data_IF_650667558148
#
_entry.id   IF_650667558148
#
_cell.length_a   1.000
_cell.length_b   1.000
_cell.length_c   1.000
_cell.angle_alpha   90.00
_cell.angle_beta   90.00
_cell.angle_gamma   90.00
#
_symmetry.space_group_name_H-M   'P 1'
#
loop_
_entity.id
_entity.type
_entity.pdbx_description
1 polymer ?
#
# COMPACT_ATOMS: atom_id res chain seq x y z
N UNK A 1 -52.86 -17.64 26.43
CA UNK A 1 -51.89 -18.37 25.40
C UNK A 1 -51.38 -17.12 25.29
N UNK A 2 -49.58 -16.55 25.75
CA UNK A 2 -48.82 -15.66 24.97
C UNK A 2 -48.13 -16.00 23.95
N UNK A 3 -48.60 -15.30 22.58
CA UNK A 3 -47.72 -15.71 21.47
C UNK A 3 -46.87 -14.80 21.18
N UNK A 4 -45.03 -15.13 21.37
CA UNK A 4 -44.09 -13.78 21.12
C UNK A 4 -44.74 -13.19 19.82
N UNK A 5 -44.40 -12.32 19.86
CA UNK A 5 -44.85 -11.29 18.68
C UNK A 5 -43.77 -10.16 18.92
N UNK A 6 -42.59 -10.46 19.41
CA UNK A 6 -41.35 -9.24 19.60
C UNK A 6 -40.54 -9.30 19.05
N UNK A 7 -39.88 -10.64 18.43
CA UNK A 7 -38.32 -11.04 18.13
C UNK A 7 -38.11 -10.79 16.20
N UNK A 8 -38.91 -10.07 15.60
CA UNK A 8 -38.98 -10.13 14.22
C UNK A 8 -38.68 -8.61 13.69
N UNK A 9 -38.55 -7.44 14.54
CA UNK A 9 -38.40 -6.20 13.92
C UNK A 9 -37.08 -5.70 14.47
N UNK A 10 -36.04 -6.64 15.01
CA UNK A 10 -35.02 -5.41 15.62
C UNK A 10 -33.39 -6.44 14.67
N UNK A 11 -33.99 -6.95 13.86
CA UNK A 11 -33.20 -7.87 12.93
C UNK A 11 -32.36 -6.65 11.16
N UNK A 12 -33.80 -6.17 11.08
CA UNK A 12 -33.82 -5.24 10.07
C UNK A 12 -33.17 -3.77 9.71
N UNK A 13 -32.45 -3.69 10.93
CA UNK A 13 -31.12 -2.89 11.18
C UNK A 13 -30.18 -3.60 10.14
N UNK A 14 -29.92 -4.20 9.00
CA UNK A 14 -29.28 -4.43 7.91
C UNK A 14 -27.82 -3.03 8.01
N UNK A 15 -26.92 -2.99 9.14
CA UNK A 15 -26.02 -2.41 8.78
C UNK A 15 -25.39 -2.27 7.93
N UNK A 16 -25.82 -1.33 6.25
CA UNK A 16 -25.00 -1.78 5.48
C UNK A 16 -23.62 -0.47 6.29
N UNK A 17 -23.24 -0.60 7.07
CA UNK A 17 -21.76 -0.31 7.61
C UNK A 17 -20.79 -1.09 6.44
N UNK A 18 -20.54 0.15 5.34
CA UNK A 18 -19.22 -0.09 4.65
C UNK A 18 -18.08 -0.36 5.41
N UNK A 19 -17.78 -1.21 6.08
CA UNK A 19 -16.18 -0.99 7.04
C UNK A 19 -15.42 -0.42 5.87
N UNK A 20 -15.30 0.27 5.64
CA UNK A 20 -13.84 1.49 5.62
C UNK A 20 -13.05 0.85 6.74
N UNK A 21 -11.82 0.88 6.43
CA UNK A 21 -10.55 0.69 7.12
C UNK A 21 -10.77 2.09 8.29
N UNK A 22 -10.99 1.68 9.33
CA UNK A 22 -11.68 2.93 10.66
C UNK A 22 -9.89 3.52 10.89
N UNK A 23 -10.43 4.87 11.21
CA UNK A 23 -8.48 5.38 11.78
C UNK A 23 -8.24 4.87 12.76
N UNK A 24 -8.61 3.95 13.61
CA UNK A 24 -9.19 3.37 14.51
C UNK A 24 -8.11 1.87 14.05
N UNK A 25 -7.26 1.85 13.31
CA UNK A 25 -6.11 0.91 12.48
C UNK A 25 -5.01 1.72 12.82
N UNK A 26 -5.18 3.09 12.71
CA UNK A 26 -3.71 4.04 12.29
C UNK A 26 -3.40 4.65 13.59
N UNK A 27 -2.46 5.04 13.70
CA UNK A 27 -1.53 6.14 14.71
C UNK A 27 -1.28 7.44 13.65
N UNK A 28 -1.71 8.23 14.69
CA UNK A 28 -1.62 9.59 13.78
C UNK A 28 -0.70 10.65 14.37
N UNK A 29 0.62 10.49 13.77
CA UNK A 29 2.13 10.35 13.57
C UNK A 29 2.57 11.56 13.06
N UNK A 30 2.86 12.50 13.93
CA UNK A 30 3.63 14.09 13.44
C UNK A 30 4.47 13.65 12.39
N UNK A 31 4.26 14.44 11.13
CA UNK A 31 4.98 14.53 9.75
C UNK A 31 6.61 13.91 10.24
N UNK A 32 6.84 14.85 10.82
CA UNK A 32 8.51 14.63 11.19
C UNK A 32 9.08 13.82 12.38
N UNK A 33 7.97 12.92 12.79
CA UNK A 33 8.38 12.22 13.68
C UNK A 33 7.98 10.80 13.30
N UNK A 34 7.97 10.12 12.31
CA UNK A 34 7.20 9.15 11.81
C UNK A 34 8.26 8.15 11.73
N UNK A 35 8.09 6.90 11.10
CA UNK A 35 9.22 5.65 11.71
C UNK A 35 10.62 6.04 10.81
N UNK A 36 10.10 6.24 9.16
CA UNK A 36 10.93 7.04 8.36
C UNK A 36 12.37 7.41 8.83
N UNK A 37 12.21 8.50 9.96
CA UNK A 37 13.58 9.28 10.25
C UNK A 37 14.17 8.71 10.92
N UNK A 38 13.72 7.20 11.57
CA UNK A 38 14.81 6.43 12.26
C UNK A 38 15.87 5.60 10.98
N UNK A 39 15.59 5.78 9.96
CA UNK A 39 16.58 5.47 8.71
C UNK A 39 17.60 6.09 8.57
N UNK A 40 19.20 6.29 8.63
CA UNK A 40 20.25 6.69 8.82
C UNK A 40 20.44 7.46 7.36
N UNK A 41 19.76 7.20 5.80
CA UNK A 41 19.50 7.92 4.76
C UNK A 41 18.55 8.52 4.72
N UNK A 42 17.17 8.85 5.65
CA UNK A 42 16.35 9.79 5.69
C UNK A 42 16.22 11.06 6.81
N UNK A 43 17.19 10.44 7.77
CA UNK A 43 16.82 10.94 9.14
C UNK A 43 16.63 12.66 8.75
N UNK A 44 17.95 13.06 7.69
CA UNK A 44 17.98 14.65 7.56
C UNK A 44 16.91 14.99 6.48
N UNK A 45 16.78 14.15 5.53
CA UNK A 45 15.76 14.04 4.50
C UNK A 45 14.67 15.46 4.55
N UNK A 46 15.01 16.31 3.79
CA UNK A 46 13.87 17.43 3.52
C UNK A 46 13.01 17.16 2.52
N UNK A 47 11.51 16.99 3.78
CA UNK A 47 10.34 16.64 3.05
C UNK A 47 9.50 17.30 1.93
N UNK A 48 9.63 16.67 0.35
CA UNK A 48 9.16 17.37 -0.44
C UNK A 48 7.41 17.60 -0.37
N UNK A 49 6.91 19.28 -0.59
CA UNK A 49 5.65 19.40 -0.72
C UNK A 49 5.22 19.41 -2.05
N UNK A 50 6.00 19.18 -3.09
CA UNK A 50 5.24 19.17 -4.78
C UNK A 50 6.28 18.06 -5.11
N UNK A 51 5.92 17.31 -5.84
CA UNK A 51 6.85 16.35 -7.23
C UNK A 51 6.15 17.04 -8.60
N UNK A 52 6.94 17.20 -9.61
CA UNK A 52 6.94 17.20 -10.84
C UNK A 52 6.98 16.04 -11.04
N UNK A 53 5.48 15.22 -11.88
CA UNK A 53 5.74 14.47 -12.49
C UNK A 53 5.07 14.42 -14.06
N UNK A 54 5.31 13.78 -15.01
CA UNK A 54 5.07 13.56 -16.19
C UNK A 54 3.29 14.16 -16.49
N UNK A 55 2.92 13.44 -15.98
CA UNK A 55 1.09 13.44 -15.93
C UNK A 55 0.57 14.42 -14.81
N UNK A 56 0.34 15.18 -14.94
CA UNK A 56 -0.19 16.17 -13.93
C UNK A 56 -2.14 15.51 -13.50
N UNK A 57 -2.09 14.78 -12.19
CA UNK A 57 -3.41 13.97 -12.01
C UNK A 57 -4.19 15.42 -11.44
N UNK A 58 -5.27 15.82 -11.95
CA UNK A 58 -5.82 16.46 -11.06
C UNK A 58 -6.26 16.35 -10.06
N UNK A 59 -5.80 17.07 -9.16
CA UNK A 59 -6.71 16.97 -7.71
C UNK A 59 -8.03 17.79 -7.27
N UNK A 60 -8.67 17.02 -7.39
CA UNK A 60 -9.94 16.76 -6.56
C UNK A 60 -10.65 16.81 -5.10
N UNK A 61 -10.96 18.30 -5.15
CA UNK A 61 -11.17 18.41 -3.64
C UNK A 61 -12.88 18.18 -3.18
N UNK A 62 -13.33 16.83 -3.17
CA UNK A 62 -14.25 16.81 -2.40
C UNK A 62 -14.48 15.19 -1.93
N UNK A 63 -14.10 15.19 -0.76
CA UNK A 63 -14.66 13.85 0.20
C UNK A 63 -15.36 13.95 1.13
N UNK A 64 -16.11 13.44 1.23
CA UNK A 64 -17.27 13.66 2.54
C UNK A 64 -16.05 13.44 4.01
N UNK A 65 -16.28 14.03 4.86
CA UNK A 65 -14.89 14.38 6.17
C UNK A 65 -15.36 12.88 6.97
N UNK A 66 -14.64 11.93 6.38
CA UNK A 66 -13.92 10.88 7.38
C UNK A 66 -13.00 10.89 8.00
N UNK A 67 -12.89 10.13 9.38
CA UNK A 67 -11.63 10.68 10.06
C UNK A 67 -10.48 10.26 9.79
N UNK A 68 -10.04 11.63 9.50
CA UNK A 68 -8.75 12.30 9.02
C UNK A 68 -7.72 12.27 10.66
N UNK A 69 -6.47 11.96 9.98
CA UNK A 69 -5.65 12.43 11.00
C UNK A 69 -5.56 13.72 11.33
N UNK A 70 -5.41 14.79 12.59
CA UNK A 70 -4.82 15.89 12.32
C UNK A 70 -4.29 16.65 11.72
N UNK A 71 -4.36 18.26 11.10
CA UNK A 71 -3.18 18.49 10.16
C UNK A 71 -2.07 18.35 10.68
N UNK A 72 -0.86 18.42 9.61
CA UNK A 72 0.45 18.26 10.02
C UNK A 72 0.75 16.86 10.75
N UNK A 73 -0.03 15.47 10.78
CA UNK A 73 0.01 14.53 11.53
C UNK A 73 -0.21 13.22 9.70
N UNK A 74 0.84 12.71 9.80
CA UNK A 74 0.21 10.91 8.90
C UNK A 74 -0.54 9.77 9.68
N UNK A 75 -1.04 9.13 8.78
CA UNK A 75 -1.41 7.58 9.44
C UNK A 75 -0.51 6.56 9.61
N UNK A 76 -0.32 6.21 10.17
CA UNK A 76 0.42 4.97 10.31
C UNK A 76 0.15 4.01 10.68
N UNK A 77 -0.18 2.83 9.88
CA UNK A 77 -0.64 1.51 10.17
C UNK A 77 0.06 0.81 11.84
N UNK A 78 -0.85 0.55 12.63
CA UNK A 78 -0.12 -0.10 13.95
C UNK A 78 -0.17 -1.89 13.85
N UNK A 79 0.68 -1.74 13.66
CA UNK A 79 1.35 -3.30 13.12
C UNK A 79 1.14 -4.23 14.48
N UNK A 80 0.84 -5.16 14.44
CA UNK A 80 1.20 -6.12 16.00
C UNK A 80 2.79 -6.91 15.90
N UNK A 81 3.05 -7.13 17.39
CA UNK A 81 4.42 -7.47 17.32
C UNK A 81 4.11 -8.64 17.06
N UNK A 82 5.43 -9.34 16.84
CA UNK A 82 5.79 -10.66 16.28
C UNK A 82 5.25 -10.74 15.13
N UNK A 83 4.73 -9.97 13.90
CA UNK A 83 5.20 -9.97 12.72
C UNK A 83 6.40 -10.27 12.00
N UNK A 84 7.26 -10.58 12.33
CA UNK A 84 8.85 -10.90 11.83
C UNK A 84 8.43 -11.03 9.87
N UNK A 85 9.12 -10.09 9.42
CA UNK A 85 8.96 -9.88 8.19
C UNK A 85 9.64 -11.32 7.51
N UNK A 86 9.21 -12.07 7.16
CA UNK A 86 9.17 -13.22 6.55
C UNK A 86 9.23 -13.49 4.99
N UNK A 87 10.10 -12.71 4.94
CA UNK A 87 10.68 -13.32 3.06
C UNK A 87 10.72 -14.49 3.32
N UNK A 88 9.52 -15.37 2.62
CA UNK A 88 9.87 -16.69 2.72
C UNK A 88 10.65 -16.90 1.36
N UNK A 89 11.95 -16.54 1.10
CA UNK A 89 12.56 -16.82 0.23
C UNK A 89 14.00 -17.24 0.46
N UNK A 90 14.14 -18.54 1.25
CA UNK A 90 15.07 -19.13 1.00
C UNK A 90 15.35 -19.79 -0.12
N UNK A 91 16.04 -20.46 -0.67
CA UNK A 91 17.09 -21.22 -2.05
C UNK A 91 15.97 -22.91 -1.60
N UNK A 92 15.15 -22.84 -0.63
CA UNK A 92 14.51 -24.16 -0.42
C UNK A 92 12.87 -24.61 0.07
N UNK A 93 12.49 -23.47 -0.97
CA UNK A 93 10.93 -23.29 -0.49
C UNK A 93 10.32 -23.74 -2.25
N UNK A 94 9.33 -25.18 -2.03
CA UNK A 94 8.71 -25.19 -2.77
C UNK A 94 7.18 -24.65 -2.39
N UNK A 95 6.52 -24.04 -3.42
CA UNK A 95 5.16 -23.28 -3.20
C UNK A 95 4.91 -22.00 -3.24
N UNK A 96 5.60 -21.43 -4.20
CA UNK A 96 5.28 -19.94 -4.65
C UNK A 96 5.20 -19.88 -5.88
N UNK A 97 3.82 -19.25 -6.40
CA UNK A 97 3.40 -19.07 -7.69
C UNK A 97 3.05 -18.04 -8.43
N UNK A 98 4.02 -17.13 -9.43
CA UNK A 98 4.00 -16.16 -9.74
C UNK A 98 3.47 -16.40 -11.15
N UNK A 99 2.44 -15.14 -11.34
CA UNK A 99 2.08 -14.83 -13.39
C UNK A 99 2.29 -13.53 -13.07
N UNK A 100 3.71 -13.03 -13.88
CA UNK A 100 4.22 -11.87 -14.23
C UNK A 100 4.32 -11.53 -15.47
N UNK A 101 4.48 -10.37 -15.99
CA UNK A 101 4.63 -9.32 -17.01
C UNK A 101 5.75 -8.63 -16.30
N UNK A 102 7.06 -8.54 -17.34
CA UNK A 102 8.12 -8.09 -16.97
C UNK A 102 8.54 -7.33 -18.76
N UNK A 103 9.44 -5.99 -18.04
CA UNK A 103 9.99 -5.63 -19.15
C UNK A 103 11.03 -6.23 -19.90
N UNK A 104 11.38 -6.43 -21.03
CA UNK A 104 12.85 -7.17 -21.70
C UNK A 104 14.16 -6.65 -21.15
N UNK A 105 14.99 -7.05 -20.89
CA UNK A 105 16.24 -5.87 -20.62
C UNK A 105 17.12 -5.88 -21.88
N UNK A 106 16.69 -4.71 -22.14
CA UNK A 106 17.49 -4.34 -23.61
C UNK A 106 17.87 -2.90 -23.40
N UNK A 107 18.55 -2.90 -21.82
CA UNK A 107 18.90 -1.35 -21.69
C UNK A 107 18.03 -0.04 -21.28
N UNK A 108 17.31 0.00 -21.41
CA UNK A 108 16.27 1.21 -21.30
C UNK A 108 16.50 1.48 -19.77
N UNK A 109 16.37 2.43 -19.81
CA UNK A 109 16.10 3.37 -18.36
C UNK A 109 14.61 3.61 -18.06
N UNK A 110 14.03 3.39 -16.98
CA UNK A 110 12.88 3.14 -16.47
C UNK A 110 12.35 4.54 -15.97
N UNK A 111 12.16 5.39 -15.43
CA UNK A 111 11.90 6.37 -14.54
C UNK A 111 10.94 6.19 -13.85
N UNK A 112 9.67 5.03 -14.57
CA UNK A 112 8.77 4.56 -13.39
C UNK A 112 7.96 3.64 -13.72
N UNK A 113 6.67 3.16 -13.65
CA UNK A 113 5.69 2.40 -14.31
C UNK A 113 4.31 3.11 -13.43
N UNK A 114 3.19 2.64 -14.35
CA UNK A 114 1.91 2.71 -13.69
C UNK A 114 1.23 1.71 -14.22
N UNK A 115 0.30 1.56 -13.80
CA UNK A 115 -0.69 -0.03 -13.47
C UNK A 115 -2.05 0.10 -12.94
N UNK A 116 -2.90 -0.38 -13.38
CA UNK A 116 -4.44 -0.58 -12.69
C UNK A 116 -4.43 -2.12 -12.30
N UNK A 117 -4.53 -2.22 -11.16
CA UNK A 117 -4.99 -3.81 -10.50
C UNK A 117 -6.10 -4.11 -9.95
N UNK A 118 -6.91 -5.01 -10.48
CA UNK A 118 -8.01 -5.94 -9.71
C UNK A 118 -7.40 -6.35 -7.95
N UNK A 119 -8.88 -5.78 -7.26
CA UNK A 119 -9.24 -6.00 -6.15
C UNK A 119 -9.55 -7.40 -6.05
N UNK A 120 -8.91 -8.18 -5.27
CA UNK A 120 -9.43 -9.57 -4.77
C UNK A 120 -9.61 -9.82 -3.90
N UNK A 121 -10.98 -10.24 -2.94
CA UNK A 121 -10.37 -10.84 -1.63
C UNK A 121 -10.22 -12.11 -1.54
N UNK A 122 -9.25 -12.95 -0.79
CA UNK A 122 -9.31 -14.47 -0.70
C UNK A 122 -9.16 -14.70 0.85
N UNK A 123 -9.90 -16.10 0.87
CA UNK A 123 -9.62 -16.31 2.38
C UNK A 123 -8.61 -17.49 2.20
N UNK A 124 -7.63 -16.93 2.96
CA UNK A 124 -6.60 -17.58 3.55
C UNK A 124 -6.07 -18.03 4.65
N UNK A 125 -5.30 -19.27 4.64
CA UNK A 125 -5.02 -19.48 6.28
C UNK A 125 -3.58 -18.85 6.37
N UNK A 126 -3.08 -19.10 7.86
CA UNK A 126 -2.15 -18.00 8.59
C UNK A 126 -1.30 -18.56 8.03
N UNK A 127 -0.81 -19.36 7.53
CA UNK A 127 0.85 -19.86 6.19
C UNK A 127 1.04 -19.25 5.18
N UNK A 128 -0.25 -19.10 4.30
CA UNK A 128 -0.24 -18.64 2.94
C UNK A 128 -0.82 -17.09 2.92
N UNK A 129 0.08 -16.49 1.72
CA UNK A 129 -0.04 -14.97 1.38
C UNK A 129 -0.54 -14.86 0.15
N UNK A 130 -1.20 -13.93 -0.49
CA UNK A 130 -1.53 -13.94 -1.83
C UNK A 130 -1.09 -12.57 -2.02
N UNK A 131 -0.84 -11.77 -3.10
CA UNK A 131 -0.60 -10.26 -3.49
C UNK A 131 -0.80 -10.14 -5.22
N UNK A 132 -1.50 -8.69 -5.33
CA UNK A 132 -1.16 -8.43 -6.75
C UNK A 132 -0.62 -6.75 -6.98
N UNK A 133 0.40 -6.94 -7.36
CA UNK A 133 1.25 -5.84 -7.54
C UNK A 133 2.13 -5.52 -8.66
N UNK A 134 2.78 -3.67 -8.56
CA UNK A 134 3.83 -3.81 -9.60
C UNK A 134 5.63 -3.32 -8.58
N UNK A 135 6.41 -4.32 -9.27
CA UNK A 135 7.92 -3.54 -8.59
C UNK A 135 8.28 -2.93 -9.00
N UNK A 136 9.26 -2.53 -9.21
CA UNK A 136 10.61 -1.60 -9.69
C UNK A 136 12.03 -2.30 -9.37
N UNK A 137 12.64 -2.66 -9.65
CA UNK A 137 13.60 -3.72 -9.58
C UNK A 137 15.17 -2.44 -10.19
N UNK A 138 16.14 -2.67 -9.27
CA UNK A 138 17.45 -1.94 -9.53
C UNK A 138 18.70 -3.08 -9.00
N UNK A 139 19.94 -2.96 -9.85
CA UNK A 139 21.11 -3.89 -9.67
C UNK A 139 21.04 -5.44 -10.02
N UNK A 140 22.08 -5.96 -9.52
CA UNK A 140 22.43 -8.10 -9.72
C UNK A 140 22.04 -8.43 -8.76
N UNK A 141 21.35 -9.37 -8.19
CA UNK A 141 20.63 -10.04 -7.72
C UNK A 141 20.61 -10.35 -6.20
N UNK A 142 22.50 -10.14 -5.71
CA UNK A 142 22.76 -9.79 -4.26
C UNK A 142 22.58 -8.49 -3.58
N UNK A 143 22.67 -7.50 -4.51
CA UNK A 143 21.97 -6.07 -4.18
C UNK A 143 20.91 -4.96 -5.25
N UNK A 144 19.98 -6.41 -5.19
CA UNK A 144 19.22 -5.98 -6.02
C UNK A 144 17.99 -4.92 -4.91
N UNK A 145 18.02 -3.98 -5.47
CA UNK A 145 17.03 -2.92 -4.46
C UNK A 145 15.62 -3.20 -5.36
N UNK A 146 14.55 -2.98 -4.68
CA UNK A 146 12.71 -3.58 -4.96
C UNK A 146 11.75 -3.03 -4.26
N UNK A 147 11.23 -1.52 -5.13
CA UNK A 147 10.07 -0.86 -4.74
C UNK A 147 8.68 -1.87 -5.06
N UNK A 148 7.65 -2.51 -4.09
CA UNK A 148 7.03 -2.74 -4.84
C UNK A 148 5.55 -2.55 -3.81
N UNK A 149 4.65 -2.03 -4.66
CA UNK A 149 3.29 -1.97 -4.27
C UNK A 149 2.08 -2.57 -4.96
N UNK A 150 1.64 -2.59 -4.21
CA UNK A 150 -0.50 -3.45 -4.23
C UNK A 150 -1.43 -3.39 -3.51
N UNK A 151 -2.15 -4.93 -3.85
CA UNK A 151 -2.85 -5.47 -2.00
C UNK A 151 -2.05 -6.26 -1.93
N UNK A 152 -2.23 -6.90 -0.72
CA UNK A 152 -1.91 -8.10 0.15
C UNK A 152 -3.25 -8.85 0.61
N UNK A 153 -3.60 -10.03 0.31
CA UNK A 153 -4.04 -10.36 1.97
C UNK A 153 -2.68 -11.45 2.64
N UNK A 154 -2.53 -11.19 3.75
CA UNK A 154 -1.63 -11.72 4.35
C UNK A 154 -1.91 -11.54 6.22
N UNK A 155 -2.49 -12.73 6.25
CA UNK A 155 -2.78 -13.59 7.36
C UNK A 155 -1.83 -13.16 9.00
N UNK A 156 -0.92 -13.33 8.33
CA UNK A 156 0.51 -13.40 9.82
C UNK A 156 0.44 -12.03 9.49
N UNK A 157 0.66 -10.99 8.45
CA UNK A 157 1.09 -8.99 8.62
C UNK A 157 0.11 -8.83 9.21
N UNK A 158 -1.16 -9.21 9.27
CA UNK A 158 -2.28 -8.15 9.21
C UNK A 158 -3.14 -8.49 10.79
N UNK A 159 -2.88 -10.35 11.04
CA UNK A 159 -3.58 -11.26 11.77
C UNK A 159 -5.39 -11.24 11.51
N UNK A 160 -5.62 -11.05 9.86
CA UNK A 160 -6.65 -10.78 8.97
C UNK A 160 -6.89 -11.65 8.10
N UNK A 161 -7.65 -12.25 7.00
CA UNK A 161 -7.84 -12.49 5.36
C UNK A 161 -8.13 -11.13 5.02
N UNK A 162 -7.93 -10.32 5.13
CA UNK A 162 -8.88 -8.79 4.65
C UNK A 162 -7.63 -8.68 3.36
N UNK A 163 -8.39 -8.09 2.09
CA UNK A 163 -7.62 -7.63 1.34
C UNK A 163 -7.04 -6.24 1.64
N UNK A 164 -5.43 -5.77 2.05
CA UNK A 164 -5.34 -4.58 2.27
C UNK A 164 -4.36 -3.83 1.10
N UNK A 165 -3.95 -2.23 0.82
CA UNK A 165 -3.10 -2.01 0.22
C UNK A 165 -1.45 -2.02 0.91
N UNK A 166 -0.45 -2.37 0.41
CA UNK A 166 0.30 -3.45 1.03
C UNK A 166 1.79 -2.53 0.01
N UNK A 167 2.71 -1.80 1.10
CA UNK A 167 3.85 -2.07 -0.11
C UNK A 167 4.92 -2.73 0.98
N UNK A 168 6.15 -2.69 -0.03
CA UNK A 168 7.18 -3.67 0.46
C UNK A 168 8.72 -2.72 0.02
N UNK A 169 9.80 -2.83 0.75
CA UNK A 169 10.71 -2.82 -0.29
C UNK A 169 12.38 -3.16 -0.02
N UNK A 170 13.14 -3.85 -0.46
CA UNK A 170 14.32 -4.23 -0.20
C UNK A 170 15.80 -3.34 -0.87
N UNK A 171 16.57 -3.41 -0.32
CA UNK A 171 18.02 -2.91 -0.53
C UNK A 171 19.13 -3.61 -0.84
N UNK A 172 19.10 -4.84 -0.42
CA UNK A 172 19.79 -5.92 -0.60
C UNK A 172 19.37 -7.65 -1.15
N UNK A 173 18.44 -7.03 -1.89
CA UNK A 173 18.34 -8.55 -2.34
C UNK A 173 17.55 -9.60 -1.64
N UNK A 174 16.65 -8.73 -0.80
CA UNK A 174 16.11 -9.50 0.72
C UNK A 174 17.09 -9.94 0.96
N UNK A 175 18.45 -10.18 1.64
CA UNK A 175 19.10 -10.59 2.40
C UNK A 175 18.68 -10.33 3.95
N UNK A 176 19.19 -9.08 4.39
CA UNK A 176 19.20 -8.28 5.53
C UNK A 176 17.96 -7.22 5.70
N UNK A 177 17.86 -6.71 4.54
CA UNK A 177 16.84 -5.42 4.84
C UNK A 177 15.38 -5.70 3.89
N UNK A 178 14.88 -5.40 4.51
CA UNK A 178 13.20 -5.02 3.41
C UNK A 178 12.18 -5.43 4.16
N UNK A 179 11.32 -4.65 4.18
CA UNK A 179 10.21 -4.62 5.03
C UNK A 179 8.57 -3.89 4.56
N UNK A 180 7.56 -4.81 5.05
CA UNK A 180 6.48 -4.16 4.18
C UNK A 180 5.68 -3.05 5.47
N UNK A 181 5.15 -2.35 4.66
CA UNK A 181 4.45 -0.88 4.78
C UNK A 181 5.73 -0.09 5.73
N UNK A 182 5.37 0.24 7.21
CA UNK A 182 6.02 0.98 7.82
C UNK A 182 6.92 0.14 9.22
N UNK A 183 6.62 -0.98 9.04
CA UNK A 183 7.37 -1.83 9.99
C UNK A 183 8.83 -1.13 10.80
N UNK A 184 9.06 -0.79 9.15
CA UNK A 184 10.89 -0.78 9.33
C UNK A 184 11.02 0.99 8.57
N UNK A 185 11.64 1.62 9.42
CA UNK A 185 12.55 2.87 8.29
C UNK A 185 12.66 2.59 6.84
N UNK A 186 11.95 3.57 6.08
CA UNK A 186 12.78 3.37 4.24
C UNK A 186 11.47 4.19 3.70
N UNK A 187 10.12 4.54 4.22
CA UNK A 187 9.24 5.22 3.69
C UNK A 187 8.58 6.47 4.36
N UNK A 188 8.47 7.05 3.73
CA UNK A 188 8.15 9.03 4.18
C UNK A 188 6.48 8.91 4.09
N UNK A 189 5.04 8.40 4.27
CA UNK A 189 4.23 9.02 4.25
C UNK A 189 4.51 10.41 4.36
N UNK A 190 3.71 10.91 2.78
CA UNK A 190 3.43 12.66 3.19
C UNK A 190 2.35 12.55 3.28
N UNK A 191 1.05 11.74 2.65
CA UNK A 191 -0.47 11.55 2.58
C UNK A 191 -1.41 11.09 3.55
N UNK A 192 -2.41 11.80 3.72
CA UNK A 192 -3.34 11.43 4.70
C UNK A 192 -4.17 10.16 3.85
N UNK A 193 -4.20 10.17 3.08
CA UNK A 193 -5.44 9.26 2.29
C UNK A 193 -4.65 9.43 0.71
N UNK A 194 -4.89 7.90 0.27
CA UNK A 194 -4.96 6.90 0.64
C UNK A 194 -3.54 5.95 1.81
N UNK A 195 -4.35 5.51 2.94
CA UNK A 195 -3.08 4.86 3.77
C UNK A 195 -2.71 3.46 3.15
N UNK A 196 -1.61 3.46 3.80
CA UNK A 196 -1.01 2.04 3.28
C UNK A 196 -1.01 1.28 4.86
N UNK A 197 -1.69 0.02 4.24
CA UNK A 197 -2.09 -0.82 5.68
C UNK A 197 -4.19 -0.55 4.88
N UNK A 198 -4.75 0.04 4.74
CA UNK A 198 -5.71 0.37 4.21
C UNK A 198 -6.65 -0.78 3.54
N UNK A 199 -7.73 -1.26 4.08
CA UNK A 199 -8.64 -2.25 3.35
C UNK A 199 -9.07 -1.57 1.92
N UNK A 200 -9.76 -2.71 0.79
CA UNK A 200 -10.42 -2.61 0.64
C UNK A 200 -11.27 -3.12 0.65
N UNK A 201 -12.32 -1.87 0.30
CA UNK A 201 -14.20 -2.33 0.39
C UNK A 201 -14.49 -2.76 -0.58
N UNK A 202 -14.64 -4.29 -0.65
CA UNK A 202 -14.97 -4.96 -1.82
C UNK A 202 -14.29 -5.82 -2.89
N UNK A 203 -14.55 -7.03 -3.55
CA UNK A 203 -13.63 -7.08 -4.51
C UNK A 203 -14.34 -7.48 -5.66
N UNK A 204 -13.44 -7.85 -7.18
CA UNK A 204 -13.80 -7.68 -7.86
C UNK A 204 -13.93 -9.10 -8.06
N UNK A 205 -15.65 -9.63 -9.68
CA UNK A 205 -15.84 -10.66 -9.29
C UNK A 205 -16.10 -11.13 -10.94
N UNK A 206 -15.32 -11.81 -11.48
CA UNK A 206 -15.55 -12.43 -12.97
C UNK A 206 -17.31 -12.21 -13.56
N UNK A 207 -16.73 -11.80 -14.31
CA UNK A 207 -18.38 -11.65 -15.38
C UNK A 207 -19.01 -10.65 -14.71
N UNK A 208 -18.92 -10.33 -13.69
CA UNK A 208 -20.09 -8.92 -12.72
C UNK A 208 -19.56 -7.67 -12.44
N UNK A 209 -18.53 -7.68 -11.72
CA UNK A 209 -18.29 -6.40 -10.73
C UNK A 209 -16.42 -6.29 -10.78
N UNK A 210 -15.97 -5.45 -11.10
CA UNK A 210 -14.60 -4.99 -11.72
C UNK A 210 -14.71 -3.32 -10.70
N UNK A 211 -13.56 -3.74 -9.59
CA UNK A 211 -13.13 -3.01 -8.64
C UNK A 211 -11.52 -2.81 -8.34
N UNK A 212 -11.25 -1.65 -9.58
CA UNK A 212 -9.63 -1.56 -9.51
C UNK A 212 -9.31 -0.36 -8.81
N UNK A 213 -7.50 -0.29 -9.32
CA UNK A 213 -7.23 1.11 -8.14
C UNK A 213 -5.83 1.45 -9.09
N UNK A 214 -5.51 1.86 -9.17
CA UNK A 214 -4.26 2.89 -10.20
C UNK A 214 -3.07 2.91 -9.51
N UNK A 215 -1.87 2.44 -9.94
CA UNK A 215 -0.74 2.82 -9.02
C UNK A 215 0.16 3.54 -10.08
N UNK A 216 1.07 4.22 -9.43
CA UNK A 216 2.11 5.16 -10.20
C UNK A 216 3.12 4.78 -9.26
N UNK A 217 4.17 4.45 -9.53
CA UNK A 217 5.88 4.87 -9.01
C UNK A 217 6.47 5.41 -10.14
N UNK A 218 6.92 6.40 -9.50
CA UNK A 218 7.76 7.23 -10.69
C UNK A 218 8.90 8.11 -9.73
N UNK A 219 10.07 8.89 -10.76
CA UNK A 219 10.83 9.20 -10.15
C UNK A 219 10.94 10.47 -10.73
N UNK A 220 10.17 11.59 -9.38
CA UNK A 220 10.71 12.72 -10.05
C UNK A 220 11.54 13.86 -10.66
N UNK A 221 11.53 13.96 -11.59
CA UNK A 221 12.57 14.49 -12.37
C UNK A 221 13.30 15.91 -11.71
N UNK A 222 13.00 16.82 -10.75
CA UNK A 222 13.83 17.74 -10.28
C UNK A 222 14.54 17.04 -9.09
N UNK A 223 14.35 16.75 -8.07
CA UNK A 223 15.01 16.34 -7.11
C UNK A 223 15.75 14.40 -6.99
N UNK A 224 15.29 13.56 -8.62
CA UNK A 224 15.61 12.61 -8.84
C UNK A 224 14.95 11.10 -7.41
N UNK A 225 14.24 12.14 -6.56
CA UNK A 225 13.34 10.91 -5.51
C UNK A 225 12.24 10.12 -5.87
N UNK A 226 12.19 8.97 -5.42
CA UNK A 226 11.13 8.59 -5.95
C UNK A 226 9.59 8.55 -5.14
N UNK A 227 8.90 8.38 -6.07
CA UNK A 227 6.92 8.61 -5.34
C UNK A 227 6.60 7.84 -5.97
N UNK A 228 5.29 7.29 -4.87
CA UNK A 228 4.31 5.91 -5.36
C UNK A 228 2.70 7.03 -5.17
N UNK A 229 1.97 7.47 -6.40
CA UNK A 229 0.38 7.80 -6.20
C UNK A 229 -0.03 6.55 -6.31
N UNK A 230 -1.18 6.61 -5.60
CA UNK A 230 -2.54 5.74 -4.96
C UNK A 230 -4.11 5.98 -5.77
N UNK A 231 -4.54 6.30 -6.43
CA UNK A 231 -5.95 6.57 -7.16
C UNK A 231 -7.25 5.52 -7.01
N UNK A 232 -8.03 5.16 -6.49
CA UNK A 232 -8.70 4.63 -6.10
C UNK A 232 -10.17 5.05 -6.79
N UNK A 233 -10.86 5.14 -7.76
CA UNK A 233 -11.80 5.18 -8.75
C UNK A 233 -13.22 5.07 -7.56
N UNK A 234 -14.31 6.20 -7.49
CA UNK A 234 -15.23 6.10 -6.70
C UNK A 234 -15.83 4.44 -7.04
N UNK A 235 -16.58 3.92 -6.38
CA UNK A 235 -17.52 2.92 -6.58
C UNK A 235 -19.06 3.74 -6.35
N UNK A 236 -19.13 4.73 -6.99
CA UNK A 236 -20.27 4.68 -7.20
C UNK A 236 -20.06 5.73 -8.88
N UNK A 237 -20.91 5.83 -9.98
CA UNK A 237 -20.58 6.62 -11.54
C UNK A 237 -20.62 7.84 -11.12
N UNK A 238 -20.38 8.76 -10.38
CA UNK A 238 -20.35 10.04 -10.21
C UNK A 238 -19.19 11.00 -9.68
N UNK A 239 -18.03 10.39 -9.17
CA UNK A 239 -16.97 10.93 -8.59
C UNK A 239 -15.74 10.67 -8.46
N UNK A 240 -15.44 10.98 -9.86
CA UNK A 240 -13.67 10.92 -10.20
C UNK A 240 -13.00 11.53 -8.70
N UNK A 241 -12.09 10.78 -7.95
CA UNK A 241 -11.38 10.59 -6.80
C UNK A 241 -9.96 10.48 -7.17
N UNK A 242 -9.12 11.08 -7.60
CA UNK A 242 -7.77 10.42 -7.96
C UNK A 242 -6.56 11.76 -6.61
N UNK A 243 -5.93 10.82 -5.86
CA UNK A 243 -5.17 11.43 -5.02
C UNK A 243 -3.77 10.87 -4.80
N UNK A 244 -2.76 11.55 -4.40
CA UNK A 244 -1.30 11.04 -4.36
C UNK A 244 -0.85 10.48 -2.99
N UNK A 245 -0.38 9.47 -3.30
CA UNK A 245 0.69 8.84 -2.25
C UNK A 245 1.74 8.82 -2.90
N UNK A 246 2.06 9.55 -2.02
CA UNK A 246 4.10 9.85 -2.16
C UNK A 246 5.12 9.28 -1.01
N UNK A 247 6.33 8.16 -1.64
CA UNK A 247 7.01 7.62 -0.54
C UNK A 247 8.50 8.51 -1.11
N UNK A 248 9.05 9.02 -0.08
CA UNK A 248 10.24 9.45 -0.45
C UNK A 248 11.37 8.75 -0.24
N UNK A 249 12.72 8.76 -0.70
CA UNK A 249 13.89 8.19 -0.93
C UNK A 249 13.45 6.40 -0.19
N UNK A 250 14.11 5.85 -1.02
CA UNK A 250 14.70 4.21 -0.75
C UNK A 250 16.34 4.53 -0.30
N UNK A 251 16.56 4.10 0.65
CA UNK A 251 17.99 4.12 0.97
C UNK A 251 18.61 3.48 -0.07
N UNK A 252 19.61 3.74 -0.98
CA UNK A 252 20.57 2.79 -1.72
C UNK A 252 21.90 2.89 -1.73
N UNK A 253 22.26 1.99 -1.22
CA UNK A 253 23.65 1.83 -1.00
C UNK A 253 24.64 1.86 -2.34
N UNK A 254 24.51 3.19 -2.87
CA UNK A 254 25.57 3.57 -3.93
C UNK A 254 27.25 3.47 -3.05
N UNK A 255 27.98 2.78 -3.78
CA UNK A 255 29.32 3.19 -3.30
C UNK A 255 29.60 3.50 -4.78
N UNK A 256 30.59 4.62 -4.75
CA UNK A 256 30.82 5.42 -5.92
C UNK A 256 31.57 4.19 -6.62
#
# INVERSE_FOLDING_TARGET
MALRLVLCLCVYLLFTQGAEGSIADFDCVEIYKQPAFQHPLLKNHKIQETFSSYEDLEKSDNYEKKEQCPKGTVPIFRQRNGSESFHLNTPEHLGQHFATIETMLDGSIYRGAETEISVHSLNLQDNQYSKSQIWLENGPSGQLNSIQAGWAVHPRLYGDSVTRFTIYWTGDGYGKTGCYNTQCPGFIVLSQNPRIGNQFSGSSVYGKTSLYFTLQIFQDVSSGNWGLKLAIPPTSARERSLREITTDKIPTNQSR
#
